data_IF_289736785414
#
_entry.id   IF_289736785414
#
_cell.length_a   1.000
_cell.length_b   1.000
_cell.length_c   1.000
_cell.angle_alpha   90.00
_cell.angle_beta   90.00
_cell.angle_gamma   90.00
#
_symmetry.space_group_name_H-M   'P 1'
#
loop_
_entity.id
_entity.type
_entity.pdbx_description
1 polymer ?
#
# COMPACT_ATOMS: atom_id res chain seq x y z
N UNK A 1 -7.79 21.92 -3.64
CA UNK A 1 -6.50 21.42 -3.21
C UNK A 1 -6.81 22.17 -2.08
N UNK A 2 -5.95 22.15 -0.83
CA UNK A 2 -5.96 23.32 0.61
C UNK A 2 -4.98 24.07 0.02
N UNK A 3 -4.40 25.35 0.44
CA UNK A 3 -3.18 26.34 0.61
C UNK A 3 -1.88 25.29 0.81
N UNK A 4 -1.98 24.37 1.26
CA UNK A 4 -0.74 24.04 1.57
C UNK A 4 -0.34 23.03 0.31
N UNK A 5 -1.20 22.09 0.09
CA UNK A 5 -1.35 21.63 -1.54
C UNK A 5 -0.91 22.21 -2.99
N UNK A 6 -1.73 23.31 -2.76
CA UNK A 6 -1.43 24.59 -3.45
C UNK A 6 -0.09 24.97 -3.80
N UNK A 7 0.86 25.50 -3.01
CA UNK A 7 1.78 25.63 -2.53
C UNK A 7 3.09 24.45 -3.19
N UNK A 8 2.58 23.16 -2.57
CA UNK A 8 3.14 22.41 -3.12
C UNK A 8 3.38 21.28 -4.77
N UNK A 9 2.05 21.99 -5.05
CA UNK A 9 2.47 21.67 -6.67
C UNK A 9 3.01 23.03 -7.40
N UNK A 10 2.73 24.37 -6.82
CA UNK A 10 4.03 25.19 -7.37
C UNK A 10 5.02 25.32 -6.89
N UNK A 11 5.51 24.55 -5.95
CA UNK A 11 7.01 24.23 -6.06
C UNK A 11 7.26 23.29 -6.83
N UNK A 12 6.90 22.36 -6.87
CA UNK A 12 7.07 21.22 -8.91
C UNK A 12 7.01 21.91 -9.66
N UNK A 13 6.63 23.16 -10.02
CA UNK A 13 6.28 23.43 -11.42
C UNK A 13 7.67 24.46 -10.87
N UNK A 14 8.04 25.06 -9.44
CA UNK A 14 9.26 26.16 -9.62
C UNK A 14 10.48 25.18 -9.68
N UNK A 15 10.50 24.17 -9.48
CA UNK A 15 11.66 23.39 -9.74
C UNK A 15 12.05 22.94 -10.69
N UNK A 16 10.88 22.49 -11.74
CA UNK A 16 10.68 22.27 -13.06
C UNK A 16 11.60 23.87 -14.02
N UNK A 17 10.87 25.26 -13.47
CA UNK A 17 11.23 26.00 -14.22
C UNK A 17 12.86 26.82 -14.14
N UNK A 18 13.02 25.88 -12.97
CA UNK A 18 14.55 26.20 -12.77
C UNK A 18 15.75 25.49 -13.92
N UNK A 19 15.23 24.86 -14.13
CA UNK A 19 15.92 23.62 -14.91
C UNK A 19 15.96 23.61 -16.72
N UNK A 20 14.81 23.92 -17.08
CA UNK A 20 14.01 24.12 -17.96
C UNK A 20 13.87 25.62 -19.22
N UNK A 21 15.05 25.70 -20.23
CA UNK A 21 15.44 26.75 -20.70
C UNK A 21 13.90 27.24 -21.28
N UNK A 22 13.93 28.65 -21.54
CA UNK A 22 12.79 29.20 -21.93
C UNK A 22 12.21 29.03 -22.82
N UNK A 23 13.02 28.83 -24.67
CA UNK A 23 12.63 28.20 -25.58
C UNK A 23 12.21 26.78 -25.89
N UNK A 24 12.08 26.39 -25.31
CA UNK A 24 12.04 24.97 -25.06
C UNK A 24 9.76 23.99 -25.33
N UNK A 25 9.69 23.27 -25.57
CA UNK A 25 8.60 22.61 -25.50
C UNK A 25 8.10 22.74 -24.06
N UNK A 26 9.32 22.23 -22.84
CA UNK A 26 8.76 21.63 -21.75
C UNK A 26 8.62 23.28 -21.55
N UNK A 27 8.96 24.73 -21.35
CA UNK A 27 8.73 25.99 -21.17
C UNK A 27 7.14 26.23 -21.13
N UNK A 28 6.85 25.50 -22.88
CA UNK A 28 5.19 26.03 -23.34
C UNK A 28 4.67 25.02 -22.07
N UNK A 29 4.81 23.73 -21.92
CA UNK A 29 3.80 23.26 -20.97
C UNK A 29 3.72 23.37 -19.80
N UNK A 30 4.87 23.88 -19.44
CA UNK A 30 4.53 24.64 -17.92
C UNK A 30 3.33 25.72 -17.98
N UNK A 31 4.06 27.17 -18.88
CA UNK A 31 3.15 27.84 -19.46
C UNK A 31 1.71 27.76 -19.40
N UNK A 32 1.13 26.78 -20.10
CA UNK A 32 0.20 26.17 -20.47
C UNK A 32 -0.64 25.62 -19.64
N UNK A 33 -0.20 24.64 -18.77
CA UNK A 33 -0.14 24.48 -17.61
C UNK A 33 -0.58 25.51 -16.39
N UNK A 34 0.43 26.29 -15.99
CA UNK A 34 -0.26 27.54 -14.76
C UNK A 34 -1.64 27.91 -15.56
N UNK A 35 -1.39 28.49 -16.61
CA UNK A 35 -2.88 29.18 -17.33
C UNK A 35 -4.01 28.27 -17.03
N UNK A 36 -4.07 26.97 -17.11
CA UNK A 36 -4.88 26.42 -17.40
C UNK A 36 -5.63 26.10 -15.38
N UNK A 37 -4.19 26.11 -14.68
CA UNK A 37 -4.88 25.44 -13.54
C UNK A 37 -4.93 26.71 -12.73
N UNK A 38 -4.61 28.03 -12.75
CA UNK A 38 -4.13 29.28 -11.91
C UNK A 38 -5.07 29.59 -10.84
N UNK A 39 -6.78 29.05 -10.40
CA UNK A 39 -7.84 28.98 -10.43
C UNK A 39 -7.23 28.07 -9.05
N UNK A 40 -6.96 27.03 -9.49
CA UNK A 40 -6.91 25.54 -8.49
C UNK A 40 -5.64 26.06 -7.86
N UNK A 41 -4.85 26.41 -8.10
CA UNK A 41 -3.40 27.03 -7.74
C UNK A 41 -3.71 28.34 -6.79
N UNK A 42 -4.56 28.57 -6.32
CA UNK A 42 -4.72 29.86 -5.74
C UNK A 42 -4.12 31.12 -6.28
N UNK A 43 -3.99 30.74 -7.44
CA UNK A 43 -3.05 32.34 -8.45
C UNK A 43 -4.12 33.43 -8.58
N UNK A 44 -5.57 33.39 -8.68
CA UNK A 44 -6.33 34.42 -9.40
C UNK A 44 -5.69 35.92 -8.95
N UNK A 45 -6.50 36.84 -10.22
CA UNK A 45 -5.73 38.44 -9.93
C UNK A 45 -6.66 38.53 -9.10
N UNK A 46 -5.56 39.32 -8.24
CA UNK A 46 -6.28 40.60 -7.88
C UNK A 46 -6.70 41.72 -8.67
N UNK A 47 -8.55 41.64 -8.04
CA UNK A 47 -9.10 42.86 -8.87
C UNK A 47 -9.62 42.25 -10.35
N UNK A 48 -10.47 42.19 -10.35
CA UNK A 48 -12.31 42.79 -10.92
C UNK A 48 -11.94 43.50 -12.41
N UNK A 49 -11.16 43.01 -13.12
CA UNK A 49 -11.35 43.21 -14.45
C UNK A 49 -11.22 41.55 -15.11
N UNK A 50 -12.47 41.46 -16.08
CA UNK A 50 -12.78 40.90 -16.64
C UNK A 50 -11.78 41.40 -17.89
N UNK A 51 -10.96 40.73 -18.06
CA UNK A 51 -10.01 40.52 -18.95
C UNK A 51 -10.75 39.16 -19.96
N UNK A 52 -12.03 39.51 -20.55
CA UNK A 52 -12.55 38.69 -21.92
C UNK A 52 -11.77 39.12 -22.64
N UNK A 53 -10.42 38.43 -22.85
CA UNK A 53 -10.07 37.52 -24.10
C UNK A 53 -9.54 36.95 -24.36
N UNK A 54 -9.74 35.24 -24.88
CA UNK A 54 -8.98 34.42 -25.20
C UNK A 54 -8.59 33.54 -24.08
N UNK A 55 -9.32 33.34 -23.16
CA UNK A 55 -9.72 31.76 -22.79
C UNK A 55 -9.75 30.59 -23.24
N UNK A 56 -10.07 30.34 -24.69
CA UNK A 56 -10.33 29.49 -25.74
C UNK A 56 -9.32 29.02 -26.33
N UNK A 57 -8.19 29.97 -26.49
CA UNK A 57 -6.91 29.83 -27.55
C UNK A 57 -6.02 29.40 -26.66
N UNK A 58 -5.89 28.84 -25.65
CA UNK A 58 -4.77 28.17 -25.11
C UNK A 58 -4.80 26.44 -25.46
N UNK A 59 -5.29 26.02 -26.36
CA UNK A 59 -5.30 24.39 -27.03
C UNK A 59 -4.79 24.19 -28.44
N UNK A 60 -4.37 25.59 -28.92
CA UNK A 60 -3.65 25.21 -30.25
C UNK A 60 -2.67 24.08 -29.94
N UNK A 61 -2.39 22.75 -30.15
CA UNK A 61 -1.64 21.54 -30.42
C UNK A 61 -0.23 22.14 -30.67
N UNK A 62 0.19 22.96 -30.46
CA UNK A 62 1.48 24.36 -31.04
C UNK A 62 1.08 25.18 -29.81
N UNK A 63 1.55 24.99 -28.62
CA UNK A 63 1.59 26.33 -27.58
C UNK A 63 3.43 26.71 -27.89
N UNK A 64 3.15 27.84 -28.37
CA UNK A 64 4.57 28.63 -29.09
C UNK A 64 5.17 28.89 -27.53
N UNK A 65 6.66 29.04 -27.21
CA UNK A 65 7.50 29.22 -26.32
C UNK A 65 7.06 30.14 -25.50
N UNK A 66 7.11 30.83 -24.53
CA UNK A 66 6.59 32.01 -23.74
C UNK A 66 7.80 32.72 -23.80
N UNK A 67 7.23 34.26 -24.13
CA UNK A 67 7.68 35.34 -24.60
C UNK A 67 8.48 35.69 -23.07
N UNK A 68 9.68 36.54 -23.01
CA UNK A 68 10.57 36.99 -22.17
C UNK A 68 9.55 37.66 -20.93
N UNK A 69 8.85 38.30 -21.43
CA UNK A 69 8.06 39.02 -20.19
C UNK A 69 6.83 38.16 -19.95
N UNK A 70 6.23 37.32 -20.24
CA UNK A 70 5.19 36.37 -19.59
C UNK A 70 5.72 35.24 -18.79
N UNK A 71 7.24 34.77 -19.29
CA UNK A 71 8.40 34.00 -18.94
C UNK A 71 8.64 34.51 -17.48
N UNK A 72 8.75 35.63 -17.30
CA UNK A 72 9.42 36.48 -15.84
C UNK A 72 8.05 36.63 -15.12
N UNK A 73 7.11 36.94 -15.79
CA UNK A 73 5.73 36.76 -15.20
C UNK A 73 5.46 35.51 -13.97
N UNK A 74 5.31 34.44 -14.75
CA UNK A 74 5.13 33.21 -14.12
C UNK A 74 6.22 32.68 -13.44
N UNK A 75 7.26 33.37 -13.23
CA UNK A 75 8.44 32.82 -12.38
C UNK A 75 8.17 33.98 -10.99
N UNK A 76 7.77 34.79 -11.74
CA UNK A 76 7.60 36.10 -10.14
C UNK A 76 6.09 35.44 -9.43
N UNK A 77 5.24 35.18 -10.01
CA UNK A 77 3.84 34.57 -9.69
C UNK A 77 4.26 32.92 -8.80
N UNK A 78 4.60 32.33 -9.11
CA UNK A 78 5.02 31.32 -8.62
C UNK A 78 6.37 31.50 -7.14
N UNK A 79 7.54 32.45 -7.29
CA UNK A 79 8.01 32.48 -6.82
C UNK A 79 7.67 33.62 -5.45
N UNK A 80 6.31 34.53 -5.66
CA UNK A 80 5.61 35.28 -4.45
C UNK A 80 4.73 34.04 -3.82
N UNK A 81 4.75 33.00 -4.26
CA UNK A 81 3.80 32.23 -3.80
C UNK A 81 4.53 30.88 -2.58
N UNK A 82 5.42 30.70 -3.26
CA UNK A 82 6.62 29.38 -3.01
C UNK A 82 7.39 30.58 -1.76
N UNK A 83 7.82 31.20 -1.74
CA UNK A 83 8.52 32.06 -0.93
C UNK A 83 8.61 31.82 0.60
N UNK A 84 9.59 31.42 1.53
CA UNK A 84 9.36 31.34 2.81
C UNK A 84 8.74 32.24 3.25
N UNK A 85 7.35 32.28 3.38
CA UNK A 85 6.34 33.09 4.64
C UNK A 85 6.74 32.57 5.97
N UNK A 86 6.61 33.21 7.07
CA UNK A 86 6.76 33.04 8.20
C UNK A 86 5.68 31.76 9.09
N UNK A 87 4.45 31.59 8.48
CA UNK A 87 3.05 30.71 8.06
C UNK A 87 2.53 30.38 6.96
N UNK A 88 3.80 29.32 6.39
CA UNK A 88 3.13 28.76 4.94
C UNK A 88 2.13 27.60 5.70
N UNK A 89 1.04 27.71 5.16
CA UNK A 89 0.22 26.76 5.19
C UNK A 89 0.50 25.22 5.60
N UNK A 90 0.40 24.46 6.23
CA UNK A 90 1.01 22.70 6.03
C UNK A 90 -0.22 22.07 5.64
N UNK A 91 -0.23 21.39 4.53
CA UNK A 91 -1.41 20.55 4.53
C UNK A 91 -1.41 19.33 5.19
N UNK A 92 -2.56 18.89 5.27
CA UNK A 92 -3.27 17.71 5.90
C UNK A 92 -2.75 16.06 5.40
N UNK A 93 -2.48 16.21 3.87
CA UNK A 93 -1.94 15.37 3.01
C UNK A 93 -0.27 15.16 3.60
N UNK A 94 0.18 16.51 3.62
CA UNK A 94 1.68 16.39 4.01
C UNK A 94 2.02 16.10 5.70
N UNK A 95 1.10 16.14 6.30
CA UNK A 95 1.24 16.07 7.88
C UNK A 95 1.08 14.64 8.18
N UNK A 96 0.10 14.04 7.03
CA UNK A 96 -0.10 12.35 7.06
C UNK A 96 1.10 11.41 6.48
N UNK A 97 1.52 12.19 5.10
CA UNK A 97 2.22 11.53 4.44
C UNK A 97 3.86 11.55 5.61
N UNK A 98 4.28 12.62 6.22
CA UNK A 98 5.19 12.13 6.99
C UNK A 98 4.61 11.81 8.37
N UNK A 99 4.19 11.30 8.75
CA UNK A 99 3.06 10.58 9.87
C UNK A 99 3.82 8.92 9.00
N UNK A 100 3.39 8.61 8.01
CA UNK A 100 3.76 7.06 6.99
C UNK A 100 5.00 6.99 7.16
N UNK A 101 5.90 8.47 6.63
CA UNK A 101 7.59 8.17 6.22
C UNK A 101 8.21 7.82 7.74
N UNK A 102 7.29 8.41 8.51
CA UNK A 102 8.19 8.11 9.65
C UNK A 102 7.93 7.15 10.71
N UNK A 103 6.83 6.20 10.26
CA UNK A 103 6.30 4.86 10.58
C UNK A 103 7.23 4.07 9.88
N UNK A 104 7.59 3.86 8.48
CA UNK A 104 7.81 3.07 7.91
C UNK A 104 9.69 3.16 7.98
N UNK A 105 10.26 4.47 8.04
CA UNK A 105 11.73 4.79 8.30
C UNK A 105 12.05 5.12 6.69
N UNK A 106 11.24 5.89 6.38
CA UNK A 106 12.11 6.82 5.27
C UNK A 106 12.62 8.21 5.27
N UNK A 107 13.74 7.99 4.74
CA UNK A 107 14.63 9.44 4.46
C UNK A 107 13.83 10.46 3.90
N UNK A 108 14.32 12.08 3.55
CA UNK A 108 13.78 13.12 3.15
C UNK A 108 13.53 12.73 1.78
N UNK A 109 14.50 12.18 0.45
CA UNK A 109 14.34 11.57 -0.72
C UNK A 109 13.31 11.06 -1.08
N UNK A 110 13.25 10.11 -0.16
CA UNK A 110 12.17 9.05 -0.37
C UNK A 110 10.80 9.58 -0.16
N UNK A 111 10.59 10.34 0.76
CA UNK A 111 9.12 11.01 1.24
C UNK A 111 9.27 12.10 0.06
N UNK A 112 10.05 12.95 -0.41
CA UNK A 112 9.76 13.35 -1.79
C UNK A 112 8.63 12.45 -2.61
N UNK A 113 9.90 11.70 -3.15
CA UNK A 113 9.29 10.88 -4.57
C UNK A 113 7.86 10.08 -3.89
N UNK A 114 7.50 9.63 -3.26
CA UNK A 114 6.17 9.14 -2.68
C UNK A 114 5.20 10.00 -2.61
N UNK A 115 5.50 11.53 -1.55
CA UNK A 115 4.74 13.08 -2.18
C UNK A 115 4.12 12.97 -3.49
N UNK A 116 5.50 13.05 -4.11
CA UNK A 116 5.32 13.35 -5.67
C UNK A 116 3.76 12.09 -6.16
N UNK A 117 4.13 10.85 -6.26
CA UNK A 117 3.67 10.04 -6.60
C UNK A 117 1.77 9.98 -5.89
N UNK A 118 1.60 9.99 -4.76
CA UNK A 118 0.67 10.43 -3.95
C UNK A 118 -0.23 11.82 -4.56
N UNK A 119 0.41 12.91 -4.76
CA UNK A 119 -0.14 13.87 -5.04
C UNK A 119 -0.83 13.71 -6.75
N UNK A 120 0.21 13.06 -7.64
CA UNK A 120 0.25 12.76 -9.13
C UNK A 120 -1.65 12.51 -9.01
N UNK A 121 -1.64 11.17 -7.84
CA UNK A 121 -3.03 10.48 -8.05
C UNK A 121 -3.82 11.18 -7.29
N UNK A 122 -4.00 12.08 -6.34
CA UNK A 122 -4.71 12.73 -5.57
C UNK A 122 -5.19 13.92 -6.11
N UNK A 123 -4.19 14.56 -6.85
CA UNK A 123 -4.28 16.58 -7.49
C UNK A 123 -4.27 15.86 -8.82
N UNK A 124 -5.21 16.25 -9.72
CA UNK A 124 -5.57 16.54 -11.10
C UNK A 124 -4.42 18.01 -11.78
N UNK A 125 -4.05 19.22 -11.06
CA UNK A 125 -2.97 19.66 -11.27
C UNK A 125 -1.56 18.39 -11.14
N UNK A 126 -1.57 17.93 -10.28
CA UNK A 126 0.05 17.90 -10.39
C UNK A 126 0.14 16.63 -11.58
N UNK A 127 -0.56 15.85 -11.12
CA UNK A 127 -1.11 14.44 -12.60
C UNK A 127 -0.95 15.68 -13.93
N UNK A 128 -1.10 16.72 -14.18
CA UNK A 128 -0.83 17.40 -15.70
C UNK A 128 0.00 18.32 -15.61
N UNK A 129 0.54 18.11 -14.90
CA UNK A 129 1.83 18.90 -14.93
C UNK A 129 2.94 18.18 -15.05
N UNK A 130 2.77 16.91 -14.49
CA UNK A 130 3.46 15.75 -14.90
C UNK A 130 3.28 15.18 -16.46
N UNK A 131 2.21 15.08 -16.85
CA UNK A 131 1.98 14.56 -18.19
C UNK A 131 2.46 15.76 -19.21
N UNK A 132 1.91 17.07 -19.25
CA UNK A 132 2.37 17.82 -20.06
C UNK A 132 3.99 17.77 -20.24
N UNK A 133 4.35 18.02 -19.01
CA UNK A 133 6.25 18.03 -19.27
C UNK A 133 7.01 16.61 -19.54
N UNK A 134 6.45 15.49 -19.00
CA UNK A 134 6.56 13.67 -19.86
C UNK A 134 6.42 14.24 -21.23
N UNK A 135 5.38 14.75 -21.42
CA UNK A 135 5.17 14.93 -23.28
C UNK A 135 5.86 15.08 -24.18
N UNK A 136 6.23 16.70 -23.56
CA UNK A 136 7.18 17.67 -23.88
C UNK A 136 8.66 17.22 -23.92
N UNK A 137 8.83 16.11 -23.13
CA UNK A 137 10.05 15.35 -23.28
C UNK A 137 10.12 14.07 -24.08
N UNK A 138 9.22 13.72 -24.49
CA UNK A 138 8.98 12.41 -25.61
C UNK A 138 8.56 11.57 -24.31
N UNK A 139 7.75 11.36 -23.56
CA UNK A 139 7.44 10.44 -22.12
C UNK A 139 6.12 10.46 -22.21
N UNK A 140 5.95 9.38 -21.87
CA UNK A 140 4.25 9.04 -21.62
C UNK A 140 3.78 9.86 -20.74
N UNK A 141 1.96 10.00 -21.28
CA UNK A 141 1.19 10.85 -20.04
C UNK A 141 0.91 9.71 -18.65
N UNK A 142 1.68 9.15 -18.37
CA UNK A 142 1.47 8.40 -17.41
C UNK A 142 2.43 8.43 -15.91
N UNK A 143 2.13 7.96 -14.85
CA UNK A 143 3.54 8.39 -14.01
C UNK A 143 3.88 6.89 -13.65
N UNK A 144 5.04 7.04 -14.55
CA UNK A 144 6.00 6.17 -14.82
C UNK A 144 7.67 6.46 -13.93
N UNK A 145 8.25 5.73 -13.53
CA UNK A 145 9.61 5.19 -13.28
C UNK A 145 10.72 6.44 -13.42
N UNK A 146 10.37 7.06 -14.16
CA UNK A 146 11.13 8.23 -14.84
C UNK A 146 12.33 8.77 -13.93
N UNK A 147 13.27 8.40 -14.07
CA UNK A 147 14.22 9.39 -12.56
C UNK A 147 14.23 10.71 -13.34
N UNK A 148 14.88 11.00 -15.05
CA UNK A 148 14.96 12.11 -15.14
C UNK A 148 13.28 13.42 -14.91
N UNK A 149 12.50 13.22 -14.89
CA UNK A 149 11.10 13.86 -14.49
C UNK A 149 10.87 13.67 -13.13
N UNK A 150 10.72 12.57 -12.29
CA UNK A 150 11.19 13.30 -10.68
C UNK A 150 11.82 13.96 -10.57
N UNK A 151 12.84 14.18 -10.54
CA UNK A 151 14.27 14.78 -10.12
C UNK A 151 14.14 15.99 -10.70
N UNK A 152 13.69 16.22 -12.01
CA UNK A 152 13.11 17.61 -12.06
C UNK A 152 11.99 18.17 -11.40
N UNK A 153 10.64 17.35 -10.97
CA UNK A 153 9.75 18.04 -10.57
C UNK A 153 10.05 18.20 -8.77
N UNK A 154 10.72 16.82 -7.80
CA UNK A 154 11.32 17.33 -6.83
C UNK A 154 12.38 18.48 -6.33
N UNK A 155 13.50 18.25 -7.20
CA UNK A 155 14.61 19.20 -7.12
C UNK A 155 15.75 17.95 -6.53
N UNK A 156 15.77 16.90 -6.32
CA UNK A 156 16.52 15.68 -6.25
C UNK A 156 17.51 15.56 -7.09
N UNK A 157 18.79 15.24 -6.71
CA UNK A 157 19.67 14.87 -7.63
C UNK A 157 19.30 13.67 -8.37
N UNK A 158 19.39 13.61 -9.69
CA UNK A 158 18.61 12.32 -10.48
C UNK A 158 19.68 11.07 -9.97
N UNK A 159 20.79 10.98 -10.10
CA UNK A 159 21.53 9.91 -9.24
C UNK A 159 20.66 9.00 -8.18
N UNK A 160 20.57 10.53 -7.30
CA UNK A 160 19.52 9.84 -5.60
C UNK A 160 18.42 8.77 -6.07
N UNK A 161 17.79 9.64 -7.11
CA UNK A 161 16.18 9.28 -7.52
C UNK A 161 16.23 7.65 -8.00
N UNK A 162 17.44 7.51 -8.87
CA UNK A 162 17.17 6.21 -9.45
C UNK A 162 17.97 4.99 -8.47
N UNK A 163 18.61 5.97 -7.50
CA UNK A 163 19.42 4.26 -6.51
C UNK A 163 17.99 4.69 -5.45
N UNK A 164 17.09 5.26 -5.40
CA UNK A 164 16.12 5.06 -4.68
C UNK A 164 14.97 4.19 -4.95
N UNK A 165 14.37 4.01 -6.35
CA UNK A 165 13.72 3.54 -7.18
C UNK A 165 14.53 2.28 -8.07
N UNK A 166 15.50 1.97 -7.83
CA UNK A 166 16.98 0.53 -7.69
C UNK A 166 15.52 -0.60 -7.17
N UNK A 167 15.59 -1.81 -7.74
CA UNK A 167 14.76 -2.98 -7.26
C UNK A 167 15.14 -3.25 -5.96
N UNK A 168 16.23 -2.96 -5.35
CA UNK A 168 16.77 -3.45 -4.03
C UNK A 168 16.17 -1.46 -3.15
N UNK A 169 15.98 -0.88 -3.65
CA UNK A 169 15.80 0.24 -3.18
C UNK A 169 14.78 0.28 -1.79
N UNK A 170 15.22 1.40 -0.55
CA UNK A 170 14.27 1.38 0.48
C UNK A 170 12.80 1.24 0.20
N UNK A 171 12.55 2.37 -0.56
CA UNK A 171 11.05 2.88 -1.36
C UNK A 171 10.20 1.66 -1.70
N UNK A 172 11.08 0.87 -2.53
CA UNK A 172 9.93 -0.57 -3.36
C UNK A 172 10.36 -1.59 -2.36
N UNK A 173 11.25 -1.46 -1.36
CA UNK A 173 11.30 -2.48 -0.48
C UNK A 173 10.17 -2.33 0.67
N UNK A 174 9.81 -0.99 0.92
CA UNK A 174 8.59 -0.86 2.26
C UNK A 174 7.26 -1.19 1.53
N UNK A 175 6.60 -1.47 0.08
CA UNK A 175 5.45 -1.79 -0.13
C UNK A 175 4.28 -0.20 -0.51
N UNK A 176 4.97 0.51 -0.24
CA UNK A 176 3.56 2.22 -0.33
C UNK A 176 4.04 2.18 -2.03
N UNK A 177 4.92 1.92 -2.41
CA UNK A 177 5.56 2.13 -4.03
C UNK A 177 5.87 1.40 -4.46
N UNK A 178 5.24 0.54 -5.82
CA UNK A 178 5.93 -0.45 -6.69
C UNK A 178 5.84 0.41 -7.72
N UNK A 179 7.00 -0.21 -8.90
CA UNK A 179 6.77 -0.11 -10.03
C UNK A 179 6.29 -2.03 -10.83
N UNK A 180 5.37 -1.54 -11.61
CA UNK A 180 4.44 -2.94 -12.57
C UNK A 180 5.88 -3.31 -13.91
N UNK A 181 5.21 -3.79 -14.79
CA UNK A 181 5.91 -4.52 -15.89
C UNK A 181 6.27 -2.97 -17.01
N UNK A 182 5.35 -2.44 -17.01
CA UNK A 182 5.11 -1.48 -17.84
C UNK A 182 5.52 0.12 -17.56
N UNK A 183 6.86 -0.08 -16.07
CA UNK A 183 7.38 0.74 -15.60
C UNK A 183 6.41 1.77 -14.72
N UNK A 184 5.47 1.91 -14.59
CA UNK A 184 4.64 2.61 -13.85
C UNK A 184 4.98 2.22 -12.45
N UNK A 185 4.90 3.49 -11.90
CA UNK A 185 4.76 3.52 -10.13
C UNK A 185 3.36 3.44 -9.76
N UNK A 186 3.28 2.26 -9.16
CA UNK A 186 2.26 2.32 -8.39
C UNK A 186 1.53 2.33 -7.35
N UNK A 187 1.20 3.34 -6.36
CA UNK A 187 1.08 3.87 -5.18
C UNK A 187 0.02 2.74 -4.38
N UNK A 188 0.10 2.24 -3.21
CA UNK A 188 -0.65 1.46 -2.65
C UNK A 188 -1.73 2.02 -2.28
N UNK A 189 -2.75 0.89 -3.32
CA UNK A 189 -4.38 1.30 -2.63
C UNK A 189 -4.82 1.99 -1.49
N UNK A 190 -4.63 0.90 -0.40
CA UNK A 190 -4.76 1.50 1.39
C UNK A 190 -3.91 3.19 1.40
N UNK A 191 -2.90 2.90 1.42
CA UNK A 191 -2.37 4.21 1.47
C UNK A 191 -3.31 5.43 0.27
N UNK A 192 -2.74 5.36 -0.98
CA UNK A 192 -3.90 6.61 -1.23
C UNK A 192 -5.25 6.78 -0.92
N UNK A 193 -6.10 5.66 -0.17
CA UNK A 193 -7.63 5.99 0.07
C UNK A 193 -7.29 6.44 1.67
N UNK A 194 -6.67 5.90 2.41
CA UNK A 194 -6.24 6.37 3.46
C UNK A 194 -5.57 7.90 3.37
N UNK A 195 -5.00 8.52 2.70
CA UNK A 195 -4.19 9.80 2.93
C UNK A 195 -5.78 10.76 2.31
N UNK A 196 -6.57 10.28 1.76
CA UNK A 196 -7.62 10.72 1.12
C UNK A 196 -8.65 10.76 1.82
N UNK A 197 -9.07 10.00 2.91
CA UNK A 197 -9.72 10.06 4.09
C UNK A 197 -9.54 10.99 5.35
N UNK A 198 -10.09 12.00 5.82
CA UNK A 198 -10.40 12.57 7.14
C UNK A 198 -9.69 11.56 8.05
N UNK A 199 -10.18 10.71 8.02
CA UNK A 199 -10.19 10.02 9.41
C UNK A 199 -9.09 8.76 9.28
N UNK A 200 -8.86 8.43 8.21
CA UNK A 200 -7.52 7.63 7.79
C UNK A 200 -6.56 7.34 8.29
N UNK A 201 -5.71 8.55 8.14
CA UNK A 201 -4.53 8.17 9.08
C UNK A 201 -3.87 9.64 9.71
N UNK A 202 -4.24 9.30 10.79
CA UNK A 202 -4.23 10.68 11.77
C UNK A 202 -2.40 11.25 11.58
N UNK A 203 -2.66 12.32 11.66
CA UNK A 203 -1.22 13.61 11.58
C UNK A 203 -0.93 13.00 13.28
N UNK A 204 0.32 12.74 12.94
CA UNK A 204 0.99 12.77 14.47
C UNK A 204 2.52 11.69 14.34
N UNK A 205 2.65 11.05 15.33
CA UNK A 205 3.85 10.44 15.34
C UNK A 205 3.52 9.11 14.31
N UNK A 206 4.44 8.84 14.49
CA UNK A 206 4.27 7.58 13.03
C UNK A 206 3.76 5.94 13.47
N UNK A 207 3.54 5.76 14.62
CA UNK A 207 3.07 4.57 15.31
C UNK A 207 1.45 4.70 15.14
N UNK A 208 1.11 5.82 15.38
CA UNK A 208 -0.64 6.03 14.93
C UNK A 208 -0.68 5.69 13.13
N UNK A 209 0.29 6.33 12.73
CA UNK A 209 0.41 5.89 10.97
C UNK A 209 0.48 4.20 10.79
N UNK A 210 1.26 3.64 11.56
CA UNK A 210 1.22 2.39 11.19
C UNK A 210 0.19 1.38 11.78
N UNK A 211 -0.17 1.76 12.64
CA UNK A 211 -1.20 1.06 13.34
C UNK A 211 -2.76 1.66 12.04
N UNK A 212 -2.91 2.45 12.11
CA UNK A 212 -3.83 2.72 10.93
C UNK A 212 -3.98 1.76 9.63
N UNK A 213 -2.31 1.99 8.60
CA UNK A 213 -1.74 1.41 7.74
C UNK A 213 -2.07 -0.08 8.12
N UNK A 214 -1.94 -0.84 9.19
CA UNK A 214 -2.04 -2.16 9.49
C UNK A 214 -3.34 -2.42 9.68
N UNK A 215 -4.36 -1.86 10.01
CA UNK A 215 -6.06 -1.91 10.31
C UNK A 215 -5.96 -2.21 11.63
N UNK A 216 -7.15 -3.44 12.35
CA UNK A 216 -7.37 -3.83 13.65
C UNK A 216 -6.82 -5.02 13.56
N UNK A 217 -5.99 -5.42 14.98
CA UNK A 217 -5.67 -6.58 14.79
C UNK A 217 -7.53 -7.82 14.55
N UNK A 218 -7.41 -8.93 14.33
CA UNK A 218 -8.11 -9.93 14.23
C UNK A 218 -8.19 -10.80 15.52
N UNK A 219 -9.55 -10.55 16.19
CA UNK A 219 -9.82 -11.59 17.33
C UNK A 219 -10.01 -12.79 17.01
N UNK A 220 -9.83 -13.81 17.95
CA UNK A 220 -10.34 -15.10 17.96
C UNK A 220 -11.97 -15.37 18.42
N UNK A 221 -13.06 -15.85 18.35
CA UNK A 221 -14.37 -16.12 18.78
C UNK A 221 -14.58 -17.39 19.32
N UNK A 222 -12.86 -18.68 18.86
CA UNK A 222 -12.52 -19.33 20.09
C UNK A 222 -11.60 -19.91 20.21
N UNK A 223 -11.63 -20.51 21.25
CA UNK A 223 -10.57 -21.08 21.98
C UNK A 223 -9.99 -22.69 21.37
N UNK A 224 -8.50 -22.96 21.66
CA UNK A 224 -7.85 -23.78 21.23
C UNK A 224 -8.76 -25.52 21.69
N UNK A 225 -9.33 -25.13 22.75
CA UNK A 225 -10.48 -26.50 22.94
C UNK A 225 -11.30 -26.81 21.82
N UNK A 226 -11.68 -25.62 21.18
CA UNK A 226 -12.79 -25.92 19.69
C UNK A 226 -11.76 -26.56 18.68
N UNK A 227 -10.59 -26.61 18.39
CA UNK A 227 -9.96 -27.21 17.89
C UNK A 227 -9.25 -28.88 18.35
N UNK A 228 -9.20 -29.69 19.71
CA UNK A 228 -8.84 -30.47 20.04
C UNK A 228 -8.41 -31.79 18.82
N UNK A 229 -9.14 -31.81 17.99
CA UNK A 229 -9.09 -32.65 16.64
C UNK A 229 -7.78 -32.95 16.15
N UNK A 230 -7.11 -31.09 16.20
CA UNK A 230 -5.56 -31.02 15.86
C UNK A 230 -4.46 -31.52 16.59
N UNK A 231 -4.84 -32.28 17.86
CA UNK A 231 -4.15 -32.65 18.52
C UNK A 231 -3.03 -31.96 18.86
N UNK A 232 -1.59 -33.06 18.82
CA UNK A 232 -0.41 -32.67 19.00
C UNK A 232 0.19 -31.01 17.35
N UNK A 233 -0.49 -31.43 16.94
CA UNK A 233 -0.46 -30.13 15.54
C UNK A 233 -0.15 -28.77 16.40
N UNK A 234 -1.56 -28.77 17.05
CA UNK A 234 -2.08 -27.26 17.09
C UNK A 234 -0.96 -27.08 18.94
N UNK A 235 -0.55 -28.21 19.57
CA UNK A 235 0.59 -27.57 20.59
C UNK A 235 1.94 -27.54 20.03
N UNK A 236 2.49 -27.74 19.15
CA UNK A 236 3.49 -27.54 18.16
C UNK A 236 3.32 -26.38 17.47
N UNK A 237 2.24 -25.82 17.23
CA UNK A 237 1.85 -24.60 16.17
C UNK A 237 2.19 -23.54 17.05
N UNK A 238 1.74 -23.65 18.65
CA UNK A 238 1.69 -22.74 19.45
C UNK A 238 3.42 -22.43 20.09
N UNK A 239 3.63 -23.93 20.19
CA UNK A 239 5.56 -23.71 20.86
C UNK A 239 6.76 -22.90 19.46
N UNK A 240 5.86 -23.33 17.87
CA UNK A 240 6.52 -22.84 16.91
C UNK A 240 6.61 -20.79 16.98
N UNK A 241 5.29 -20.59 17.21
CA UNK A 241 4.72 -19.52 16.95
C UNK A 241 5.68 -18.39 18.33
N UNK A 242 5.24 -19.24 19.43
CA UNK A 242 6.02 -18.55 20.83
C UNK A 242 7.33 -18.66 20.64
N UNK A 243 8.31 -19.48 20.10
CA UNK A 243 9.57 -19.71 20.24
C UNK A 243 9.95 -18.60 18.79
N UNK A 244 9.36 -18.16 17.75
CA UNK A 244 9.76 -17.22 16.83
C UNK A 244 9.27 -15.44 17.20
N UNK A 245 8.05 -15.51 18.13
CA UNK A 245 8.20 -14.31 19.01
C UNK A 245 8.99 -14.12 19.73
N UNK A 246 9.71 -15.17 20.72
CA UNK A 246 10.40 -14.90 21.63
C UNK A 246 12.29 -14.22 20.99
N UNK A 247 12.40 -15.09 19.97
CA UNK A 247 13.56 -15.22 19.21
C UNK A 247 14.29 -13.92 17.91
N UNK A 248 13.02 -13.82 17.85
CA UNK A 248 12.73 -12.96 16.49
C UNK A 248 13.31 -13.67 15.01
N UNK A 249 13.05 -15.05 15.10
CA UNK A 249 14.06 -15.45 14.48
C UNK A 249 13.30 -15.44 12.71
N UNK A 250 14.38 -14.81 11.65
CA UNK A 250 13.58 -14.95 10.44
C UNK A 250 12.69 -15.48 9.89
N UNK A 251 11.50 -15.49 8.74
CA UNK A 251 11.39 -16.57 7.93
C UNK A 251 10.65 -17.95 8.72
N UNK A 252 10.07 -17.39 9.44
CA UNK A 252 9.01 -18.08 10.17
C UNK A 252 7.55 -18.28 9.76
N UNK A 253 7.55 -19.29 9.04
CA UNK A 253 6.44 -19.14 8.23
C UNK A 253 4.75 -20.92 8.87
N UNK A 254 3.91 -20.73 9.13
CA UNK A 254 2.90 -21.61 9.49
C UNK A 254 2.01 -21.77 8.40
N UNK A 255 1.78 -23.07 7.99
CA UNK A 255 1.19 -22.89 6.87
C UNK A 255 -0.04 -24.20 7.00
N UNK A 256 -1.34 -23.37 7.16
CA UNK A 256 -2.77 -23.71 7.59
C UNK A 256 -3.59 -24.21 6.10
N UNK A 257 -3.70 -25.64 5.39
CA UNK A 257 -4.57 -26.58 4.22
C UNK A 257 -5.45 -26.66 4.34
N UNK A 258 -6.31 -27.12 3.78
CA UNK A 258 -7.64 -28.39 3.34
C UNK A 258 -8.59 -27.77 3.30
N UNK A 259 -9.64 -28.46 2.91
CA UNK A 259 -11.19 -27.97 2.74
C UNK A 259 -11.36 -26.29 2.89
N UNK A 260 -12.44 -25.94 2.03
CA UNK A 260 -12.97 -24.68 2.75
C UNK A 260 -13.94 -24.77 3.69
N UNK A 261 -14.12 -23.94 4.44
CA UNK A 261 -14.86 -23.97 6.05
C UNK A 261 -14.35 -25.23 7.07
N UNK A 262 -13.36 -24.84 6.94
CA UNK A 262 -12.78 -25.95 7.80
C UNK A 262 -12.01 -24.63 9.18
N UNK A 263 -12.36 -23.82 9.00
CA UNK A 263 -11.91 -23.26 10.28
C UNK A 263 -10.15 -22.48 10.12
N UNK A 264 -9.91 -22.68 9.20
CA UNK A 264 -8.05 -21.94 8.86
C UNK A 264 -7.96 -20.55 9.38
N UNK A 265 -8.70 -19.75 9.11
CA UNK A 265 -8.29 -18.23 9.38
C UNK A 265 -9.01 -18.25 10.52
N UNK A 266 -9.58 -18.77 11.53
CA UNK A 266 -10.10 -18.62 12.62
C UNK A 266 -9.52 -19.83 13.69
N UNK A 267 -8.78 -20.65 13.10
CA UNK A 267 -7.57 -21.23 13.86
C UNK A 267 -6.17 -20.25 13.57
N UNK A 268 -5.69 -19.64 13.33
CA UNK A 268 -4.91 -18.84 12.66
C UNK A 268 -5.37 -17.61 13.86
N UNK A 269 -6.11 -17.05 13.95
CA UNK A 269 -6.97 -16.40 15.04
C UNK A 269 -6.70 -16.54 16.97
N UNK A 270 -7.51 -17.96 17.07
CA UNK A 270 -7.12 -18.49 17.92
C UNK A 270 -5.58 -19.12 18.20
N UNK A 271 -4.47 -19.44 17.66
CA UNK A 271 -3.24 -19.39 18.01
C UNK A 271 -2.63 -18.14 18.22
N UNK A 272 -2.69 -17.11 17.92
CA UNK A 272 -2.41 -15.59 17.81
C UNK A 272 -2.63 -15.63 19.28
N UNK A 273 -4.39 -15.70 19.61
CA UNK A 273 -4.30 -15.47 21.30
C UNK A 273 -4.14 -16.41 22.09
N UNK A 274 -3.67 -17.84 21.65
CA UNK A 274 -2.77 -18.55 22.71
C UNK A 274 -1.49 -18.25 22.80
N UNK A 275 -0.86 -17.69 21.64
CA UNK A 275 0.34 -16.75 22.07
C UNK A 275 0.37 -15.43 22.74
N UNK A 276 -0.55 -14.76 22.80
CA UNK A 276 -0.64 -13.67 23.05
C UNK A 276 -0.16 -12.27 22.24
N UNK A 277 -0.05 -12.30 20.97
CA UNK A 277 0.32 -11.56 20.33
C UNK A 277 -0.95 -11.18 18.82
N UNK A 278 -0.67 -9.81 18.85
CA UNK A 278 -2.05 -9.57 18.08
C UNK A 278 -1.47 -10.16 16.19
N UNK A 279 -2.67 -10.64 15.71
CA UNK A 279 -2.31 -10.89 14.48
C UNK A 279 -3.52 -9.97 13.38
N UNK A 280 -2.22 -9.10 12.43
CA UNK A 280 -3.17 -8.17 11.32
C UNK A 280 -3.48 -9.31 10.01
N UNK A 281 -4.33 -9.45 9.10
CA UNK A 281 -4.46 -9.55 7.96
C UNK A 281 -3.86 -8.67 6.71
N UNK A 282 -3.26 -9.39 5.92
CA UNK A 282 -2.86 -8.43 4.71
C UNK A 282 -2.97 -8.96 3.59
N UNK A 283 -3.13 -8.18 2.90
CA UNK A 283 -3.71 -8.15 1.43
C UNK A 283 -5.31 -8.91 1.68
N UNK A 284 -6.28 -8.28 2.69
CA UNK A 284 -7.89 -8.42 2.41
C UNK A 284 -8.22 -7.78 1.80
N UNK A 285 -9.93 -7.74 0.96
CA UNK A 285 -10.69 -7.01 0.03
C UNK A 285 -10.69 -5.91 1.11
N UNK A 286 -10.98 -4.33 0.63
CA UNK A 286 -11.31 -3.05 1.51
C UNK A 286 -12.82 -3.31 1.64
N UNK A 287 -12.83 -2.76 2.63
CA UNK A 287 -14.80 -2.73 3.04
C UNK A 287 -15.14 -2.15 1.96
N UNK A 288 -14.80 -1.22 0.75
CA UNK A 288 -15.80 -1.14 -0.13
C UNK A 288 -15.80 -2.15 -1.04
N UNK A 289 -15.11 -3.23 -0.96
CA UNK A 289 -15.10 -4.59 -1.91
C UNK A 289 -14.04 -4.47 -2.72
N UNK A 290 -12.84 -3.70 -2.57
CA UNK A 290 -12.04 -3.67 -3.50
C UNK A 290 -11.13 -4.89 -3.20
N UNK A 291 -10.58 -5.45 -4.06
CA UNK A 291 -10.13 -7.12 -3.98
C UNK A 291 -8.49 -6.47 -4.76
N UNK A 292 -7.64 -6.65 -3.57
CA UNK A 292 -5.99 -6.63 -3.48
C UNK A 292 -5.56 -7.52 -5.09
N UNK A 293 -4.85 -6.89 -5.99
CA UNK A 293 -4.50 -7.96 -7.18
C UNK A 293 -2.91 -8.45 -6.41
N UNK A 294 -1.90 -9.18 -6.78
CA UNK A 294 -1.24 -10.15 -6.75
C UNK A 294 -0.18 -8.92 -5.97
N UNK A 295 0.20 -7.92 -7.07
CA UNK A 295 1.64 -7.77 -6.22
C UNK A 295 1.04 -6.35 -5.07
N UNK A 296 -0.05 -6.16 -4.89
CA UNK A 296 -0.76 -5.19 -4.09
C UNK A 296 -0.75 -5.90 -2.88
N UNK A 297 -1.49 -7.63 -2.71
CA UNK A 297 -1.16 -8.06 -1.01
C UNK A 297 0.34 -8.23 -0.95
N UNK A 298 0.96 -8.78 -2.21
CA UNK A 298 2.74 -8.86 -1.79
C UNK A 298 3.32 -7.56 -1.10
N UNK A 299 2.80 -6.27 -1.62
CA UNK A 299 3.17 -4.91 -0.83
C UNK A 299 2.65 -4.44 0.47
N UNK A 300 1.60 -5.25 0.71
CA UNK A 300 0.92 -5.14 2.08
C UNK A 300 1.32 -6.52 2.67
N UNK A 301 1.86 -7.08 2.61
CA UNK A 301 3.25 -7.97 3.27
C UNK A 301 3.95 -7.26 3.20
N UNK A 302 4.72 -6.94 2.83
CA UNK A 302 6.34 -6.12 2.58
C UNK A 302 5.75 -4.90 3.71
N UNK A 303 4.80 -4.05 3.76
CA UNK A 303 5.03 -2.93 4.24
C UNK A 303 4.54 -3.51 5.82
N UNK A 304 3.80 -4.43 6.01
CA UNK A 304 3.38 -4.95 7.50
C UNK A 304 4.64 -5.15 7.82
N UNK A 305 5.10 -6.31 7.29
CA UNK A 305 6.24 -6.66 8.10
C UNK A 305 7.36 -5.57 8.36
N UNK A 306 7.26 -4.58 7.53
CA UNK A 306 8.02 -3.64 7.62
C UNK A 306 8.31 -2.49 8.97
N UNK A 307 6.51 -2.10 9.10
CA UNK A 307 6.02 -1.57 10.05
C UNK A 307 6.30 -2.70 11.52
N UNK A 308 5.96 -3.78 11.66
CA UNK A 308 5.83 -4.42 12.76
C UNK A 308 7.45 -4.96 12.93
N UNK A 309 8.57 -5.12 12.56
CA UNK A 309 10.04 -5.82 12.55
C UNK A 309 10.77 -4.79 13.49
N UNK A 310 10.50 -3.84 13.96
CA UNK A 310 11.05 -3.00 15.53
C UNK A 310 9.95 -2.88 16.23
N UNK A 311 8.97 -3.30 16.54
CA UNK A 311 8.10 -3.03 17.25
C UNK A 311 7.58 -4.21 18.35
N UNK A 312 6.32 -4.10 18.62
CA UNK A 312 6.12 -5.09 19.68
C UNK A 312 6.08 -6.82 18.79
N UNK A 313 5.90 -7.34 19.77
CA UNK A 313 5.78 -8.89 18.63
C UNK A 313 4.32 -9.24 17.99
N UNK A 314 4.21 -9.62 17.08
CA UNK A 314 2.88 -9.47 16.42
C UNK A 314 3.26 -10.90 15.32
N UNK A 315 1.67 -11.22 14.64
CA UNK A 315 1.21 -12.22 13.82
C UNK A 315 1.09 -11.42 12.38
N UNK A 316 1.06 -11.88 11.27
CA UNK A 316 1.07 -11.50 10.10
C UNK A 316 -0.36 -12.75 9.25
N UNK A 317 -1.34 -12.78 8.96
CA UNK A 317 -2.47 -13.38 8.39
C UNK A 317 -1.94 -13.21 7.06
N UNK A 318 -1.58 -14.32 6.41
CA UNK A 318 -1.79 -14.10 4.45
C UNK A 318 -2.77 -14.87 4.22
N UNK A 319 -4.33 -14.83 4.23
CA UNK A 319 -5.25 -15.89 3.48
C UNK A 319 -5.15 -16.08 2.51
N UNK A 320 -5.44 -16.90 2.00
CA UNK A 320 -5.96 -17.67 0.25
C UNK A 320 -4.70 -17.37 -0.52
N UNK A 321 -3.92 -18.27 0.07
CA UNK A 321 -2.15 -18.03 -0.36
C UNK A 321 -2.25 -18.71 -1.58
N UNK A 322 -3.15 -19.44 -2.18
CA UNK A 322 -3.13 -20.26 -3.63
C UNK A 322 -3.40 -18.87 -4.88
N UNK A 323 -4.29 -17.65 -4.41
CA UNK A 323 -3.94 -16.27 -5.40
C UNK A 323 -2.71 -15.81 -5.57
N UNK A 324 -2.02 -15.66 -4.67
CA UNK A 324 -0.52 -14.97 -4.75
C UNK A 324 0.02 -16.11 -5.64
N UNK A 325 0.10 -17.41 -5.70
CA UNK A 325 1.17 -18.19 -6.42
C UNK A 325 0.80 -18.41 -7.47
N UNK A 326 -0.38 -18.49 -8.11
CA UNK A 326 -1.18 -19.24 -8.92
C UNK A 326 -1.05 -19.13 -10.29
N UNK A 327 -0.27 -18.01 -10.78
CA UNK A 327 0.12 -17.55 -12.25
C UNK A 327 -0.60 -17.58 -13.25
N UNK A 328 -2.21 -18.18 -13.10
CA UNK A 328 -2.58 -18.60 -14.39
C UNK A 328 -2.25 -18.46 -15.79
N UNK A 329 -3.03 -18.55 -16.55
CA UNK A 329 -2.59 -17.86 -18.64
C UNK A 329 -1.51 -17.16 -18.74
N UNK A 330 -1.30 -15.77 -17.91
CA UNK A 330 -1.18 -14.76 -18.36
C UNK A 330 0.54 -14.99 -17.56
N UNK A 331 0.65 -15.68 -16.33
CA UNK A 331 2.14 -16.26 -16.20
C UNK A 331 2.92 -17.12 -16.94
N UNK A 332 2.22 -17.70 -17.76
CA UNK A 332 2.93 -18.53 -18.63
C UNK A 332 3.54 -17.58 -20.26
N UNK A 333 2.36 -17.01 -20.12
CA UNK A 333 2.81 -15.78 -21.28
C UNK A 333 3.78 -14.57 -21.27
N UNK A 334 4.21 -13.97 -20.23
CA UNK A 334 4.55 -12.90 -19.51
C UNK A 334 5.87 -13.44 -18.86
N UNK A 335 6.72 -14.56 -18.52
CA UNK A 335 8.01 -15.25 -18.05
C UNK A 335 8.05 -14.62 -16.70
N UNK A 336 7.40 -14.48 -16.13
CA UNK A 336 7.50 -13.81 -14.18
C UNK A 336 8.00 -14.38 -13.55
N UNK A 337 9.44 -14.59 -14.12
CA UNK A 337 11.01 -15.37 -13.73
C UNK A 337 11.57 -14.69 -12.41
N UNK A 338 11.19 -13.25 -12.70
CA UNK A 338 11.79 -12.38 -11.30
C UNK A 338 10.50 -12.15 -9.88
N UNK A 339 9.65 -12.15 -10.66
CA UNK A 339 8.30 -12.02 -9.48
C UNK A 339 8.41 -14.02 -8.29
N UNK A 340 8.68 -14.53 -8.71
CA UNK A 340 8.33 -16.04 -8.05
C UNK A 340 9.84 -15.53 -6.82
N UNK A 341 10.97 -15.68 -7.48
CA UNK A 341 12.25 -15.93 -6.84
C UNK A 341 12.31 -14.73 -5.81
N UNK A 342 11.89 -13.41 -6.35
CA UNK A 342 12.34 -12.24 -5.45
C UNK A 342 11.33 -12.54 -4.21
N UNK A 343 9.90 -13.28 -4.58
CA UNK A 343 9.19 -13.89 -3.32
C UNK A 343 9.32 -14.61 -2.48
N UNK A 344 10.20 -15.67 -3.02
CA UNK A 344 10.86 -16.80 -2.44
C UNK A 344 11.89 -16.25 -1.52
N UNK A 345 12.92 -15.38 -2.14
CA UNK A 345 13.70 -14.65 -0.95
C UNK A 345 13.35 -13.69 0.15
N UNK A 346 11.71 -13.35 -0.21
CA UNK A 346 11.37 -12.19 0.71
C UNK A 346 10.90 -13.41 1.58
N UNK A 347 10.34 -14.74 2.07
CA UNK A 347 10.05 -15.52 2.71
C UNK A 347 11.00 -15.57 3.48
N UNK A 348 12.34 -15.71 3.09
CA UNK A 348 13.58 -16.35 4.35
C UNK A 348 14.06 -14.93 4.75
N UNK A 349 13.51 -14.11 4.88
CA UNK A 349 14.24 -12.51 5.14
C UNK A 349 13.45 -12.20 6.04
N UNK A 350 11.90 -12.13 6.07
CA UNK A 350 11.11 -11.69 7.18
C UNK A 350 10.49 -11.75 8.21
N UNK A 351 11.63 -10.50 8.95
CA UNK A 351 11.25 -10.88 10.37
C UNK A 351 10.32 -10.75 11.45
N UNK A 352 8.76 -10.88 10.92
CA UNK A 352 7.70 -11.01 11.46
C UNK A 352 6.83 -12.37 11.51
N UNK A 353 6.69 -13.27 11.85
CA UNK A 353 5.71 -14.70 11.38
C UNK A 353 4.99 -14.66 10.66
N UNK A 354 4.72 -15.27 9.79
CA UNK A 354 3.80 -15.26 9.15
C UNK A 354 2.78 -16.67 9.15
N UNK A 355 1.31 -16.45 9.66
CA UNK A 355 0.51 -17.96 8.90
C UNK A 355 -0.23 -17.48 7.94
N UNK A 356 -0.30 -18.56 6.91
CA UNK A 356 -0.96 -18.60 5.43
C UNK A 356 -1.68 -19.63 5.69
N UNK A 357 -2.90 -19.25 4.98
CA UNK A 357 -4.11 -20.18 4.87
C UNK A 357 -4.13 -20.82 3.36
N UNK A 358 -4.46 -21.69 3.08
CA UNK A 358 -4.59 -22.27 1.78
C UNK A 358 -5.70 -23.46 1.59
N UNK A 359 -6.44 -22.81 0.30
CA UNK A 359 -7.53 -24.63 0.04
C UNK A 359 -6.91 -25.68 -1.01
N UNK A 360 -6.18 -24.89 -1.54
CA UNK A 360 -5.18 -26.41 -2.45
C UNK A 360 -3.61 -26.16 -2.54
N UNK A 361 -2.65 -26.83 -2.07
CA UNK A 361 -1.43 -26.97 -2.00
C UNK A 361 -0.49 -26.41 -3.63
N UNK A 362 -1.26 -27.39 -4.27
CA UNK A 362 -0.86 -27.15 -6.10
C UNK A 362 -0.27 -26.02 -6.34
N UNK A 363 -0.91 -25.09 -6.15
CA UNK A 363 -0.44 -23.69 -6.57
C UNK A 363 0.62 -22.94 -6.42
N UNK A 364 0.89 -23.30 -4.54
CA UNK A 364 1.89 -23.08 -4.09
C UNK A 364 3.66 -23.58 -4.11
N UNK A 365 3.31 -24.90 -4.66
CA UNK A 365 4.20 -25.57 -5.44
C UNK A 365 5.59 -26.13 -4.02
N UNK A 366 6.31 -27.05 -4.47
CA UNK A 366 7.42 -27.27 -3.27
C UNK A 366 8.60 -26.46 -2.95
N UNK A 367 8.96 -25.35 -3.93
CA UNK A 367 9.61 -24.35 -3.74
C UNK A 367 9.12 -23.62 -2.20
N UNK A 368 7.71 -23.48 -2.19
CA UNK A 368 7.02 -22.02 -0.99
C UNK A 368 6.84 -23.49 -0.03
N UNK A 369 6.31 -24.56 -0.31
CA UNK A 369 6.01 -25.51 0.97
C UNK A 369 7.80 -25.72 1.97
N UNK A 370 8.53 -25.82 1.01
CA UNK A 370 9.63 -26.16 1.75
C UNK A 370 10.22 -25.14 2.30
N UNK A 371 9.65 -23.62 2.52
CA UNK A 371 9.80 -22.78 3.50
C UNK A 371 8.72 -22.39 4.61
N UNK A 372 8.17 -23.48 4.35
CA UNK A 372 7.08 -23.30 5.86
C UNK A 372 7.76 -24.20 6.91
N UNK A 373 7.56 -23.82 7.94
CA UNK A 373 8.35 -23.62 9.28
C UNK A 373 7.32 -25.15 9.71
N UNK A 374 6.26 -24.80 9.97
CA UNK A 374 5.34 -26.05 10.34
C UNK A 374 4.22 -25.68 9.15
N UNK A 375 3.04 -26.85 9.25
CA UNK A 375 2.29 -26.91 7.54
C UNK A 375 1.46 -28.10 8.69
N UNK A 376 0.07 -27.49 8.61
CA UNK A 376 -1.23 -28.18 9.28
C UNK A 376 -2.00 -28.53 8.68
N UNK A 377 -2.74 -29.70 8.43
CA UNK A 377 -3.78 -30.08 7.66
C UNK A 377 -5.11 -30.00 8.53
N UNK A 378 -5.88 -28.85 8.09
CA UNK A 378 -7.43 -28.79 8.87
C UNK A 378 -8.08 -30.03 8.27
N UNK A 379 -8.88 -30.93 9.18
CA UNK A 379 -9.75 -31.68 8.80
C UNK A 379 -10.94 -30.90 8.88
N UNK A 380 -11.92 -31.34 8.58
CA UNK A 380 -13.43 -31.93 8.91
C UNK A 380 -13.46 -32.11 10.63
N UNK A 381 -13.75 -31.43 11.58
CA UNK A 381 -14.12 -31.58 12.45
C UNK A 381 -14.45 -32.79 13.32
N UNK A 382 -14.18 -33.16 14.60
CA UNK A 382 -14.63 -34.50 14.93
C UNK A 382 -16.45 -34.21 15.67
N UNK A 383 -16.97 -35.87 15.67
CA UNK A 383 -18.31 -35.26 16.18
C UNK A 383 -18.25 -34.53 17.58
N UNK A 384 -17.59 -34.81 18.69
CA UNK A 384 -17.81 -33.47 19.92
C UNK A 384 -17.17 -32.20 19.19
N UNK A 385 -16.48 -32.23 18.63
CA UNK A 385 -15.89 -30.63 18.24
C UNK A 385 -17.03 -29.70 17.58
N UNK A 386 -18.07 -30.73 16.52
CA UNK A 386 -18.95 -30.25 16.13
C UNK A 386 -20.38 -29.96 16.79
N UNK A 387 -20.12 -30.85 17.83
CA UNK A 387 -21.28 -30.48 19.34
C UNK A 387 -21.54 -29.29 19.79
N UNK A 388 -19.74 -29.12 19.85
CA UNK A 388 -19.86 -27.66 20.75
C UNK A 388 -19.75 -26.62 19.78
N UNK A 389 -19.44 -26.76 18.48
CA UNK A 389 -19.74 -25.53 17.66
C UNK A 389 -20.88 -25.03 17.93
N UNK A 390 -22.04 -26.17 17.15
CA UNK A 390 -23.54 -25.82 17.35
C UNK A 390 -23.75 -25.32 18.76
N UNK A 391 -24.00 -25.78 19.46
CA UNK A 391 -23.62 -25.13 21.18
C UNK A 391 -23.83 -23.94 21.02
N UNK A 392 -22.22 -23.83 21.02
CA UNK A 392 -21.92 -22.20 21.11
C UNK A 392 -22.56 -20.98 20.14
N UNK A 393 -22.54 -21.53 18.64
CA UNK A 393 -23.38 -20.99 17.59
C UNK A 393 -25.07 -20.70 18.34
N UNK A 394 -25.93 -21.85 18.25
CA UNK A 394 -26.69 -21.42 19.35
C UNK A 394 -26.81 -20.98 20.63
N UNK A 395 -25.86 -20.30 21.20
CA UNK A 395 -25.97 -20.08 22.66
C UNK A 395 -25.75 -18.51 22.09
N UNK A 396 -24.97 -18.20 21.04
CA UNK A 396 -24.56 -17.00 20.48
C UNK A 396 -25.77 -16.10 20.23
N UNK A 397 -26.79 -17.13 19.66
CA UNK A 397 -28.24 -16.64 18.85
C UNK A 397 -29.03 -16.72 19.47
N UNK A 398 -29.21 -17.10 20.72
CA UNK A 398 -29.93 -17.43 21.78
C UNK A 398 -31.20 -18.04 21.97
N UNK A 399 -30.78 -19.16 21.02
CA UNK A 399 -31.76 -20.47 20.35
C UNK A 399 -31.23 -21.55 21.62
N UNK A 400 -32.58 -21.93 22.46
CA UNK A 400 -32.77 -23.45 23.36
C UNK A 400 -32.84 -24.42 22.40
N UNK A 401 -31.97 -25.40 22.33
CA UNK A 401 -32.20 -26.70 21.71
C UNK A 401 -31.88 -27.71 22.47
N UNK A 402 -32.46 -28.55 23.24
CA UNK A 402 -32.08 -30.22 23.29
C UNK A 402 -31.00 -30.56 22.84
N UNK A 403 -29.98 -31.08 24.22
CA UNK A 403 -28.67 -31.60 23.61
C UNK A 403 -28.62 -32.68 22.41
N UNK A 404 -29.76 -33.44 22.53
CA UNK A 404 -30.03 -34.73 21.63
C UNK A 404 -30.29 -34.02 20.17
N UNK A 405 -30.98 -32.84 20.02
CA UNK A 405 -31.10 -32.56 18.69
C UNK A 405 -29.97 -31.86 18.27
N UNK A 406 -28.66 -31.02 19.07
CA UNK A 406 -27.26 -30.51 18.81
C UNK A 406 -26.73 -31.47 17.97
N UNK A 407 -26.54 -32.82 18.78
CA UNK A 407 -26.01 -33.93 18.49
C UNK A 407 -26.40 -34.60 17.46
N UNK A 408 -27.70 -34.74 16.88
CA UNK A 408 -28.26 -35.11 15.27
C UNK A 408 -27.52 -33.74 14.69
N UNK A 409 -27.93 -32.44 14.65
CA UNK A 409 -27.75 -31.37 13.81
C UNK A 409 -25.93 -32.02 13.21
N UNK A 410 -24.70 -32.10 14.43
CA UNK A 410 -23.33 -32.21 13.90
C UNK A 410 -22.81 -33.23 13.83
N UNK A 411 -24.31 -34.33 13.76
CA UNK A 411 -24.22 -35.51 12.62
C UNK A 411 -24.24 -35.82 10.89
N UNK A 412 -25.24 -34.71 11.02
CA UNK A 412 -26.12 -34.13 9.69
C UNK A 412 -25.70 -33.20 8.96
N UNK A 413 -25.21 -32.02 9.58
CA UNK A 413 -24.76 -30.99 8.68
C UNK A 413 -23.02 -30.71 9.67
N UNK A 414 -21.94 -31.36 8.35
CA UNK A 414 -20.02 -31.57 9.09
C UNK A 414 -19.53 -30.28 9.23
#
# INVERSE_FOLDING_TARGET
MDAGEQAIALDYARNALAQVPRRSRRAAAVAAWLARYQDALGLAPRSGRAADARQDELFAETAAAPDAATWKLIQRRIEARTAPRARRAVSAITLRLNAVTRAVGLDEAEAAILGLAVRYRLHRPVERLWDMLSDAMGGAMRLSADAPMIALLTGLPQATVERRLAPGGTLRAAGLLTVDADGELVVLERLKRQLSDALGIPPGPGAAAGEALLGRPLAASLGLEDFAHLGEAARHAVEVLAGALRTRRPGTHVLLYGPPGTGKTEFCKTLAAAVGAPLYAVGEAMEDGHEPGRAERLAELRLAQRLLAGGSPALLLFDEAEDLFDQGLAGLLHGQGGGRASLLRTLETTPVPVLWTTNALGPLGPAVIRRMTFAIELRVPDLPVRERLWARALARHGVAMPAAEVARLARDVP
#
